data_IF_382211981138
#
_entry.id   IF_382211981138
#
_cell.length_a   1.000
_cell.length_b   1.000
_cell.length_c   1.000
_cell.angle_alpha   90.00
_cell.angle_beta   90.00
_cell.angle_gamma   90.00
#
_symmetry.space_group_name_H-M   'P 1'
#
loop_
_entity.id
_entity.type
_entity.pdbx_description
1 polymer ?
#
# COMPACT_ATOMS: atom_id res chain seq x y z
N UNK A 1 8.80 -69.21 -7.93
CA UNK A 1 8.43 -68.34 -8.08
C UNK A 1 9.16 -67.07 -7.54
N UNK A 2 9.69 -66.58 -8.29
CA UNK A 2 10.50 -65.25 -7.68
C UNK A 2 9.38 -63.90 -8.02
N UNK A 3 8.75 -63.68 -6.99
CA UNK A 3 8.30 -62.14 -7.04
C UNK A 3 9.50 -60.89 -7.00
N UNK A 4 9.33 -60.03 -8.24
CA UNK A 4 10.08 -59.18 -8.13
C UNK A 4 9.45 -57.81 -7.70
N UNK A 5 9.60 -57.29 -7.33
CA UNK A 5 9.66 -55.54 -6.37
C UNK A 5 9.97 -55.44 -6.82
N UNK A 6 9.36 -53.98 -7.48
CA UNK A 6 9.38 -52.96 -8.44
C UNK A 6 9.39 -51.92 -7.58
N UNK A 7 10.64 -50.81 -7.84
CA UNK A 7 10.31 -49.35 -6.57
C UNK A 7 9.59 -48.78 -7.04
N UNK A 8 9.12 -48.67 -6.32
CA UNK A 8 8.13 -47.29 -6.46
C UNK A 8 8.66 -46.06 -6.32
N UNK A 9 9.18 -45.44 -7.59
CA UNK A 9 9.78 -44.15 -7.54
C UNK A 9 8.82 -43.35 -7.52
N UNK A 10 8.93 -42.94 -5.90
CA UNK A 10 8.23 -41.64 -5.02
C UNK A 10 8.97 -39.99 -6.21
N UNK A 11 8.31 -39.62 -7.19
CA UNK A 11 8.76 -38.62 -7.53
C UNK A 11 8.47 -37.42 -6.83
N UNK A 12 8.98 -36.93 -5.93
CA UNK A 12 9.03 -35.68 -5.20
C UNK A 12 9.05 -34.46 -5.59
N UNK A 13 7.72 -33.83 -6.14
CA UNK A 13 7.83 -32.72 -6.78
C UNK A 13 8.45 -31.65 -6.12
N UNK A 14 9.31 -31.45 -6.57
CA UNK A 14 10.03 -29.92 -6.22
C UNK A 14 9.01 -28.80 -6.83
N UNK A 15 8.22 -28.26 -5.68
CA UNK A 15 7.63 -27.17 -5.82
C UNK A 15 8.81 -26.12 -6.16
N UNK A 16 9.13 -25.55 -7.37
CA UNK A 16 9.79 -24.38 -7.11
C UNK A 16 9.17 -23.11 -6.92
N UNK A 17 8.89 -22.93 -5.64
CA UNK A 17 8.83 -21.39 -5.12
C UNK A 17 8.60 -20.32 -6.42
N UNK A 18 7.34 -19.87 -7.03
CA UNK A 18 6.98 -19.10 -7.76
C UNK A 18 7.78 -17.32 -7.65
N UNK A 19 8.88 -17.57 -8.56
CA UNK A 19 9.92 -16.63 -8.41
C UNK A 19 8.78 -14.92 -8.33
N UNK A 20 9.92 -14.12 -7.32
CA UNK A 20 9.13 -12.82 -7.60
C UNK A 20 8.99 -12.30 -8.76
N UNK A 21 7.62 -11.74 -9.17
CA UNK A 21 7.41 -10.94 -10.10
C UNK A 21 7.88 -9.27 -9.99
N UNK A 22 7.78 -8.95 -11.20
CA UNK A 22 7.58 -7.29 -11.59
C UNK A 22 6.58 -6.84 -12.42
N UNK A 23 5.70 -6.36 -11.55
CA UNK A 23 4.89 -5.41 -12.40
C UNK A 23 4.92 -4.45 -12.73
N UNK A 24 3.94 -3.62 -13.95
CA UNK A 24 4.21 -2.17 -14.43
C UNK A 24 2.97 -1.44 -14.21
N UNK A 25 2.60 -0.25 -13.87
CA UNK A 25 1.52 0.51 -13.77
C UNK A 25 1.68 1.64 -14.78
N UNK A 26 0.61 2.03 -15.50
CA UNK A 26 0.95 3.28 -16.62
C UNK A 26 -0.38 3.81 -16.97
N UNK A 27 -1.16 5.03 -16.10
CA UNK A 27 -2.51 5.38 -16.68
C UNK A 27 -2.69 6.06 -17.72
N UNK A 28 -1.54 6.49 -18.39
CA UNK A 28 -1.43 6.66 -19.89
C UNK A 28 -1.83 6.03 -20.57
N UNK A 29 -0.86 5.12 -20.63
CA UNK A 29 -0.77 4.32 -21.81
C UNK A 29 -1.12 2.58 -21.32
N UNK A 30 -1.35 2.26 -20.33
CA UNK A 30 -1.98 1.29 -19.41
C UNK A 30 -2.97 0.54 -19.64
N UNK A 31 -3.45 -0.70 -20.00
CA UNK A 31 -4.52 -1.51 -20.28
C UNK A 31 -4.58 -2.42 -19.35
N UNK A 32 -5.87 -2.53 -18.27
CA UNK A 32 -6.15 -3.40 -17.58
C UNK A 32 -6.42 -4.88 -17.93
N UNK A 33 -6.55 -5.03 -19.17
CA UNK A 33 -6.46 -6.01 -19.97
C UNK A 33 -5.01 -6.65 -20.36
N UNK A 34 -4.19 -5.87 -20.49
CA UNK A 34 -2.40 -6.55 -20.12
C UNK A 34 -2.24 -7.39 -19.43
N UNK A 35 -1.23 -8.21 -19.45
CA UNK A 35 -0.44 -9.15 -18.34
C UNK A 35 0.16 -8.03 -17.29
N UNK A 36 0.59 -6.86 -17.06
CA UNK A 36 1.42 -6.28 -16.31
C UNK A 36 3.21 -6.67 -16.57
N UNK A 37 3.58 -7.55 -16.95
CA UNK A 37 4.61 -7.76 -16.82
C UNK A 37 6.30 -6.94 -17.60
N UNK A 38 5.40 -6.02 -18.58
CA UNK A 38 6.36 -5.15 -18.60
C UNK A 38 5.68 -3.66 -19.31
N UNK A 39 6.72 -2.67 -19.30
CA UNK A 39 6.28 -1.06 -19.50
C UNK A 39 5.52 -1.27 -20.21
N UNK A 40 5.61 -1.50 -21.51
CA UNK A 40 4.98 -2.21 -22.69
C UNK A 40 3.05 -2.63 -22.82
N UNK A 41 3.57 -3.26 -21.99
CA UNK A 41 2.38 -3.95 -21.68
C UNK A 41 1.59 -3.68 -19.88
N UNK A 42 2.05 -2.35 -19.47
CA UNK A 42 1.31 -2.24 -18.32
C UNK A 42 0.04 -2.51 -17.95
N UNK A 43 -0.35 -2.62 -16.66
CA UNK A 43 -2.00 -2.34 -16.43
C UNK A 43 -1.81 -0.82 -16.06
N UNK A 44 -3.29 -0.63 -16.38
CA UNK A 44 -3.85 1.07 -16.48
C UNK A 44 -3.76 1.86 -15.18
N UNK A 45 -4.49 0.56 -14.07
CA UNK A 45 -4.89 0.88 -12.40
C UNK A 45 -4.01 0.12 -11.34
N UNK A 46 -3.67 1.06 -10.33
CA UNK A 46 -3.21 0.47 -9.19
C UNK A 46 -4.71 -0.64 -8.43
N UNK A 47 -5.76 -0.22 -8.81
CA UNK A 47 -6.71 -1.22 -8.20
C UNK A 47 -7.14 -2.19 -8.68
N UNK A 48 -6.69 -2.33 -9.96
CA UNK A 48 -6.92 -4.06 -10.85
C UNK A 48 -5.49 -4.35 -10.12
N UNK A 49 -4.52 -4.03 -9.84
CA UNK A 49 -3.31 -5.06 -9.20
C UNK A 49 -3.76 -5.60 -8.14
N UNK A 50 -4.13 -4.95 -7.07
CA UNK A 50 -4.76 -5.17 -5.80
C UNK A 50 -6.35 -6.05 -6.06
N UNK A 51 -7.16 -5.76 -6.36
CA UNK A 51 -8.29 -6.51 -6.68
C UNK A 51 -7.88 -7.64 -7.16
N UNK A 52 -6.97 -8.00 -8.48
CA UNK A 52 -6.54 -9.40 -8.82
C UNK A 52 -5.19 -9.95 -7.68
N UNK A 53 -4.92 -9.32 -6.82
CA UNK A 53 -3.85 -9.79 -5.88
C UNK A 53 -3.40 -11.19 -5.93
N UNK A 54 -4.75 -12.05 -5.29
CA UNK A 54 -4.76 -12.81 -5.57
C UNK A 54 -4.09 -13.91 -6.44
N UNK A 55 -4.28 -13.69 -7.58
CA UNK A 55 -3.92 -14.16 -9.07
C UNK A 55 -2.74 -13.58 -9.40
N UNK A 56 -2.40 -12.23 -9.30
CA UNK A 56 -1.10 -11.96 -9.95
C UNK A 56 0.25 -11.67 -8.59
N UNK A 57 -0.16 -11.67 -7.51
CA UNK A 57 0.77 -11.25 -6.41
C UNK A 57 1.17 -12.86 -5.69
N UNK A 58 2.46 -12.68 -6.16
CA UNK A 58 2.83 -14.19 -5.51
C UNK A 58 2.84 -14.39 -3.49
N UNK A 59 3.44 -15.35 -3.25
CA UNK A 59 3.98 -15.80 -1.88
C UNK A 59 5.42 -15.02 -1.14
N UNK A 60 5.86 -14.56 -2.43
CA UNK A 60 6.93 -13.80 -2.33
C UNK A 60 6.85 -12.59 -2.66
N UNK A 61 8.16 -11.78 -2.49
CA UNK A 61 7.63 -10.23 -2.61
C UNK A 61 7.73 -9.58 -3.63
N UNK A 62 6.43 -9.70 -4.58
CA UNK A 62 6.58 -8.76 -5.49
C UNK A 62 6.81 -7.24 -5.79
N UNK A 63 6.94 -7.11 -6.96
CA UNK A 63 7.48 -5.66 -7.22
C UNK A 63 6.36 -4.94 -8.28
N UNK A 64 5.65 -3.73 -7.65
CA UNK A 64 4.96 -2.69 -8.38
C UNK A 64 5.80 -1.64 -8.81
N UNK A 65 6.11 -1.29 -10.52
CA UNK A 65 6.83 -0.39 -10.31
C UNK A 65 5.45 0.65 -11.56
N UNK A 66 5.11 1.86 -10.53
CA UNK A 66 4.09 2.68 -11.34
C UNK A 66 5.23 3.69 -11.51
N UNK A 67 4.87 3.98 -13.19
CA UNK A 67 5.09 4.88 -13.82
C UNK A 67 4.62 5.85 -13.69
N UNK A 68 5.26 7.46 -14.06
CA UNK A 68 4.94 8.65 -13.57
C UNK A 68 3.55 9.17 -14.66
N UNK A 69 2.92 9.96 -13.08
CA UNK A 69 1.58 10.52 -13.74
C UNK A 69 1.67 12.10 -14.38
N UNK A 70 3.06 12.44 -14.02
CA UNK A 70 3.10 13.92 -14.39
C UNK A 70 4.22 13.50 -15.53
N UNK A 71 3.75 13.86 -16.38
CA UNK A 71 4.86 14.00 -18.11
C UNK A 71 5.18 15.53 -18.44
N UNK A 72 5.93 15.98 -19.30
CA UNK A 72 5.46 16.81 -20.30
C UNK A 72 3.97 16.92 -20.84
N UNK A 73 4.03 16.42 -21.38
CA UNK A 73 2.62 16.35 -22.06
C UNK A 73 1.35 16.39 -21.08
N UNK A 74 1.44 16.14 -20.04
CA UNK A 74 0.37 15.59 -18.80
C UNK A 74 0.86 16.50 -17.33
N UNK A 75 0.99 17.64 -17.36
CA UNK A 75 1.51 18.16 -15.98
C UNK A 75 1.15 18.22 -15.04
N UNK A 76 -0.60 17.97 -14.68
CA UNK A 76 -1.26 18.07 -13.73
C UNK A 76 -1.73 16.50 -13.50
N UNK A 77 -0.74 15.39 -14.55
CA UNK A 77 -1.80 14.17 -14.25
C UNK A 77 -1.76 13.11 -12.99
N UNK A 78 -2.56 12.22 -12.40
CA UNK A 78 -2.38 11.45 -11.55
C UNK A 78 -3.13 10.54 -11.46
N UNK A 79 -2.73 9.60 -10.57
CA UNK A 79 -3.92 8.25 -10.61
C UNK A 79 -4.73 8.48 -9.95
N UNK A 80 -6.08 7.90 -10.33
CA UNK A 80 -7.12 8.53 -9.79
C UNK A 80 -7.23 6.86 -9.18
N UNK A 81 -8.23 7.39 -7.26
CA UNK A 81 -7.86 5.87 -6.70
C UNK A 81 -9.35 5.77 -6.70
N UNK A 82 -10.23 6.37 -7.52
CA UNK A 82 -11.36 6.04 -7.96
C UNK A 82 -12.98 6.61 -6.03
N UNK A 83 -13.76 5.76 -5.81
CA UNK A 83 -15.09 5.81 -5.05
C UNK A 83 -14.54 4.62 -4.03
N UNK A 84 -13.72 3.79 -4.32
CA UNK A 84 -13.23 2.68 -3.25
C UNK A 84 -11.64 3.26 -2.64
N UNK A 85 -11.44 2.65 -1.90
CA UNK A 85 -9.90 2.97 -1.71
C UNK A 85 -9.13 1.56 -1.67
N UNK A 86 -8.10 0.70 -1.62
CA UNK A 86 -7.94 0.04 -1.62
C UNK A 86 -7.69 -0.75 0.17
N UNK A 87 -8.28 -1.72 0.24
CA UNK A 87 -8.75 -2.39 1.42
C UNK A 87 -7.64 -4.22 1.51
N UNK A 88 -6.55 -3.96 2.16
CA UNK A 88 -5.85 -5.33 2.57
C UNK A 88 -5.71 -5.91 3.76
N UNK A 89 -6.48 -6.79 4.15
CA UNK A 89 -6.48 -7.78 5.46
C UNK A 89 -6.29 -9.29 5.42
N UNK A 90 -6.10 -9.50 6.33
CA UNK A 90 -5.49 -11.00 6.76
C UNK A 90 -6.39 -12.30 6.26
N UNK A 91 -7.57 -11.94 6.40
CA UNK A 91 -8.74 -12.66 6.01
C UNK A 91 -8.80 -12.69 4.53
N UNK A 92 -8.70 -11.65 3.72
CA UNK A 92 -8.33 -11.62 2.64
C UNK A 92 -7.50 -11.97 1.28
N UNK A 93 -7.46 -12.66 0.36
CA UNK A 93 -6.56 -13.76 -0.42
C UNK A 93 -5.63 -12.86 -1.40
N UNK A 94 -6.43 -11.42 -1.10
CA UNK A 94 -5.25 -10.17 -1.55
C UNK A 94 -3.97 -9.29 -0.36
N UNK A 95 -3.96 -10.04 0.94
CA UNK A 95 -3.12 -9.96 1.98
C UNK A 95 -1.74 -10.37 1.52
N UNK A 96 -0.47 -9.84 0.99
CA UNK A 96 0.60 -10.47 0.14
C UNK A 96 1.27 -8.97 0.36
N UNK A 97 3.25 -9.62 1.07
CA UNK A 97 3.56 -8.63 1.10
C UNK A 97 4.31 -8.09 -0.53
N UNK A 98 4.22 -6.63 -0.44
CA UNK A 98 4.94 -6.11 -2.13
C UNK A 98 5.83 -5.10 -1.62
N UNK A 99 6.71 -4.69 -2.86
CA UNK A 99 7.36 -3.20 -3.29
C UNK A 99 6.48 -2.71 -4.16
N UNK A 100 5.98 -1.34 -3.45
CA UNK A 100 5.28 -0.16 -4.64
C UNK A 100 6.35 0.91 -4.63
N UNK A 101 6.85 1.14 -6.00
CA UNK A 101 7.63 2.21 -6.64
C UNK A 101 7.32 3.11 -7.55
N UNK A 102 7.10 4.35 -7.04
CA UNK A 102 6.71 5.31 -8.21
C UNK A 102 8.07 5.92 -8.66
N UNK A 103 8.49 5.44 -9.87
CA UNK A 103 9.84 4.77 -10.68
C UNK A 103 10.51 6.44 -10.58
N UNK A 104 9.54 7.52 -10.97
CA UNK A 104 10.67 8.99 -11.28
C UNK A 104 10.04 9.61 -9.86
N UNK A 105 10.09 9.23 -8.86
CA UNK A 105 9.84 9.78 -7.84
C UNK A 105 8.36 10.43 -7.24
N UNK A 106 8.39 11.21 -6.13
CA UNK A 106 7.16 11.32 -5.12
C UNK A 106 6.78 12.66 -6.50
N UNK A 107 7.40 13.43 -6.35
CA UNK A 107 7.11 14.57 -7.11
C UNK A 107 6.34 14.19 -8.77
N UNK A 108 6.71 13.44 -9.18
CA UNK A 108 6.25 13.01 -10.81
C UNK A 108 4.91 11.64 -10.37
N UNK A 109 4.91 10.86 -9.54
CA UNK A 109 3.95 9.90 -9.40
C UNK A 109 2.98 10.15 -8.27
N UNK A 110 1.77 10.52 -8.68
CA UNK A 110 0.77 11.00 -7.84
C UNK A 110 -0.34 10.28 -8.02
N UNK A 111 -0.40 10.06 -6.42
CA UNK A 111 -2.06 9.13 -6.37
C UNK A 111 -2.95 10.05 -5.55
N UNK A 112 -4.05 11.09 -6.61
CA UNK A 112 -5.37 11.55 -5.34
C UNK A 112 -6.69 11.20 -5.33
N UNK A 113 -7.09 10.63 -4.50
CA UNK A 113 -7.91 10.62 -3.74
C UNK A 113 -9.24 11.77 -3.92
N UNK A 114 -9.14 12.88 -4.78
CA UNK A 114 -9.91 13.63 -4.71
C UNK A 114 -10.51 14.34 -3.98
N UNK A 115 -10.66 13.87 -2.74
CA UNK A 115 -11.17 13.57 -0.93
C UNK A 115 -12.39 13.08 -0.80
N UNK A 116 -12.69 11.98 -2.10
CA UNK A 116 -13.69 10.58 -1.74
C UNK A 116 -13.35 9.67 -0.82
N UNK A 117 -11.98 9.37 -0.74
CA UNK A 117 -11.60 7.91 0.14
C UNK A 117 -10.36 8.17 0.31
N UNK A 118 -9.77 7.62 1.37
CA UNK A 118 -8.54 7.22 1.55
C UNK A 118 -8.00 6.40 0.58
N UNK A 119 -6.40 6.11 0.19
CA UNK A 119 -5.87 5.69 -0.58
C UNK A 119 -5.98 4.04 0.10
N UNK A 120 -5.30 3.47 1.26
CA UNK A 120 -5.07 2.56 1.58
C UNK A 120 -5.62 2.56 3.19
N UNK A 121 -6.07 1.33 3.39
CA UNK A 121 -6.52 0.40 4.35
C UNK A 121 -5.82 -1.00 4.56
N UNK A 122 -4.83 -1.11 5.58
CA UNK A 122 -3.93 -2.20 5.98
C UNK A 122 -4.31 -2.88 7.25
N UNK A 123 -5.09 -4.16 7.38
CA UNK A 123 -5.23 -4.89 8.18
C UNK A 123 -4.88 -5.95 9.09
N UNK A 124 -3.44 -6.06 9.48
CA UNK A 124 -3.08 -7.18 10.05
C UNK A 124 -2.52 -8.23 8.91
N UNK A 125 -1.64 -7.68 7.82
CA UNK A 125 -1.42 -8.64 7.04
C UNK A 125 0.25 -7.74 6.11
N UNK A 126 1.05 -6.44 6.34
CA UNK A 126 1.94 -6.35 5.97
C UNK A 126 2.82 -6.24 6.67
N UNK A 127 3.88 -6.90 6.70
CA UNK A 127 5.51 -6.77 7.69
C UNK A 127 6.04 -5.51 7.15
N UNK A 128 7.15 -6.02 7.60
CA UNK A 128 8.70 -4.83 7.14
C UNK A 128 9.00 -5.10 5.55
N UNK A 129 8.60 -5.84 5.13
CA UNK A 129 9.13 -6.41 3.36
C UNK A 129 8.46 -5.67 2.87
N UNK A 130 6.99 -4.91 3.26
CA UNK A 130 6.32 -4.17 2.01
C UNK A 130 6.93 -2.94 2.46
N UNK A 131 7.08 -2.32 1.33
CA UNK A 131 7.54 -1.37 0.93
C UNK A 131 7.08 0.23 0.10
N UNK A 132 6.46 1.34 0.15
CA UNK A 132 5.64 1.89 -0.32
C UNK A 132 6.94 3.03 -0.48
N UNK A 133 7.61 3.46 -1.80
CA UNK A 133 8.09 4.47 -2.52
C UNK A 133 7.82 5.05 -3.33
N UNK A 134 8.29 6.74 -2.98
CA UNK A 134 8.67 7.60 -4.13
C UNK A 134 6.88 7.94 -4.77
N UNK A 135 6.12 7.97 -3.68
CA UNK A 135 4.68 8.66 -4.24
C UNK A 135 4.05 9.84 -3.46
N UNK A 136 3.41 10.65 -4.16
CA UNK A 136 2.53 11.30 -3.66
C UNK A 136 1.09 11.12 -3.41
N UNK A 137 0.71 10.73 -1.99
CA UNK A 137 -0.54 10.44 -1.77
C UNK A 137 -1.62 11.86 -1.22
N UNK A 138 -2.50 12.54 -1.90
CA UNK A 138 -2.75 13.69 -2.05
C UNK A 138 -4.45 13.37 -1.98
N UNK A 139 -4.84 14.44 -1.05
CA UNK A 139 -6.55 14.67 -1.32
C UNK A 139 -7.50 13.05 -0.42
N UNK A 140 -6.55 12.33 -0.15
CA UNK A 140 -7.11 11.20 1.04
C UNK A 140 -8.07 11.54 1.78
N UNK A 141 -9.44 10.98 1.87
CA UNK A 141 -10.41 11.29 3.26
C UNK A 141 -11.20 10.24 3.66
N UNK A 142 -11.56 10.62 4.90
CA UNK A 142 -12.09 9.28 5.52
C UNK A 142 -12.71 10.14 7.11
N UNK A 143 -14.24 9.59 7.27
CA UNK A 143 -15.09 10.28 7.90
C UNK A 143 -14.58 9.77 9.56
N UNK A 144 -13.66 8.85 9.97
CA UNK A 144 -13.11 8.82 10.99
C UNK A 144 -11.65 9.17 11.09
N UNK A 145 -11.01 8.30 10.82
CA UNK A 145 -9.11 7.69 10.91
C UNK A 145 -8.39 7.66 9.60
N UNK A 146 -7.80 8.46 9.60
CA UNK A 146 -6.51 8.24 8.45
C UNK A 146 -7.20 8.74 7.25
N UNK A 147 -6.86 9.89 7.06
CA UNK A 147 -7.45 9.92 5.49
C UNK A 147 -6.63 9.97 4.30
N UNK A 148 -5.46 9.34 4.53
CA UNK A 148 -4.64 8.75 3.68
C UNK A 148 -4.68 7.07 3.57
N UNK A 149 -4.29 6.85 4.83
CA UNK A 149 -4.47 5.66 4.90
C UNK A 149 -4.24 5.52 6.73
N UNK A 150 -4.54 3.92 6.57
CA UNK A 150 -5.07 3.22 7.86
C UNK A 150 -4.22 1.94 8.09
N UNK A 151 -3.17 2.18 9.35
CA UNK A 151 -2.66 0.90 9.47
C UNK A 151 -2.87 0.31 10.89
N UNK A 152 -3.54 -0.84 10.62
CA UNK A 152 -3.70 -1.94 11.64
C UNK A 152 -2.81 -3.19 12.04
N UNK A 153 -2.11 -3.53 13.02
CA UNK A 153 -1.17 -4.44 12.62
C UNK A 153 -0.44 -4.67 11.73
N UNK A 154 -0.06 -3.80 10.93
CA UNK A 154 0.71 -3.73 9.61
C UNK A 154 1.71 -2.80 10.17
N UNK A 155 3.24 -3.30 9.33
CA UNK A 155 4.47 -3.08 9.50
C UNK A 155 5.40 -2.67 8.60
N UNK A 156 4.91 -1.37 7.33
CA UNK A 156 4.70 -1.18 6.55
C UNK A 156 6.24 -0.20 6.35
N UNK A 157 7.04 -0.11 5.64
CA UNK A 157 7.73 1.18 5.26
C UNK A 157 7.86 1.90 4.11
N UNK A 158 7.62 3.42 4.51
CA UNK A 158 7.68 4.43 3.63
C UNK A 158 8.60 5.13 3.49
N UNK A 159 9.40 5.34 1.88
CA UNK A 159 10.16 5.62 1.68
C UNK A 159 10.15 6.96 0.78
N UNK A 160 10.37 8.10 1.32
CA UNK A 160 10.42 9.16 -0.01
C UNK A 160 9.26 9.24 -0.56
N UNK A 161 8.39 8.97 0.40
CA UNK A 161 6.90 9.75 0.05
C UNK A 161 6.07 11.13 0.51
N UNK A 162 4.98 11.72 -0.32
CA UNK A 162 4.09 12.95 -0.01
C UNK A 162 3.39 12.42 0.50
N UNK A 163 2.80 13.35 1.75
CA UNK A 163 1.29 13.10 1.77
C UNK A 163 0.87 14.56 2.09
N UNK A 164 -0.37 14.87 1.13
CA UNK A 164 -0.47 15.88 1.11
C UNK A 164 -1.94 16.39 1.11
N UNK A 165 -2.58 17.01 1.72
CA UNK A 165 -4.05 17.60 2.09
C UNK A 165 -5.19 16.65 2.32
N UNK A 166 -4.24 15.49 2.82
CA UNK A 166 -5.07 14.69 3.36
C UNK A 166 -5.84 14.70 4.41
N UNK A 167 -7.12 14.24 4.52
CA UNK A 167 -8.20 14.80 5.88
C UNK A 167 -9.25 13.36 6.36
N UNK A 168 -8.70 13.66 7.34
CA UNK A 168 -9.84 12.62 8.49
C UNK A 168 -10.94 13.74 9.50
N UNK A 169 -12.09 13.00 9.41
CA UNK A 169 -12.53 13.05 10.60
C UNK A 169 -12.76 13.61 11.71
N UNK A 170 -11.89 12.74 12.03
CA UNK A 170 -11.53 12.16 14.12
C UNK A 170 -10.29 12.48 13.66
N UNK A 171 -9.22 11.74 13.29
CA UNK A 171 -7.84 11.31 13.92
C UNK A 171 -7.23 10.80 12.62
N UNK A 172 -5.55 11.38 13.02
CA UNK A 172 -4.49 11.07 11.79
C UNK A 172 -5.19 11.12 10.97
N UNK A 173 -5.06 13.19 10.05
CA UNK A 173 -5.44 13.83 8.90
C UNK A 173 -4.54 12.94 7.89
N UNK A 174 -3.53 12.29 7.42
CA UNK A 174 -3.06 11.33 6.91
C UNK A 174 -3.11 10.36 7.44
N UNK A 175 -2.53 9.91 7.91
CA UNK A 175 -2.68 8.53 8.36
C UNK A 175 -2.49 8.10 10.16
N UNK A 176 -3.19 7.31 10.07
CA UNK A 176 -4.17 6.50 11.74
C UNK A 176 -3.14 5.29 11.42
N UNK A 177 -2.31 4.83 12.88
CA UNK A 177 -1.68 4.12 13.09
C UNK A 177 -2.61 3.26 14.10
N UNK A 178 -3.18 2.14 14.32
CA UNK A 178 -3.14 1.32 15.79
C UNK A 178 -3.16 0.22 15.97
N UNK A 179 -2.88 -0.78 16.89
CA UNK A 179 -3.12 -2.53 17.08
C UNK A 179 -1.68 -2.75 16.57
N UNK A 180 -0.79 -2.04 17.66
CA UNK A 180 0.77 -2.42 17.78
C UNK A 180 1.55 -2.37 16.33
N UNK A 181 0.70 -1.31 15.58
CA UNK A 181 1.49 -1.11 13.77
C UNK A 181 2.75 -0.69 14.42
N UNK A 182 4.01 -1.00 13.60
CA UNK A 182 5.10 -0.12 13.30
C UNK A 182 5.52 0.11 12.13
N UNK A 183 5.16 0.47 11.97
CA UNK A 183 5.75 1.19 10.27
C UNK A 183 6.72 2.45 10.74
N UNK A 184 7.50 2.10 9.41
CA UNK A 184 8.76 2.78 9.37
C UNK A 184 8.45 4.26 8.80
N UNK A 185 9.07 5.69 8.73
CA UNK A 185 9.22 6.34 7.54
C UNK A 185 10.60 7.09 7.41
N UNK A 186 11.38 6.98 6.34
CA UNK A 186 12.10 7.45 5.83
C UNK A 186 12.24 8.58 4.48
N UNK A 187 12.71 9.89 4.90
CA UNK A 187 12.84 11.13 4.24
C UNK A 187 10.68 11.12 3.41
N UNK A 188 10.33 11.09 4.42
CA UNK A 188 8.87 11.20 4.33
C UNK A 188 8.75 12.96 4.22
N UNK A 189 7.46 13.25 3.87
CA UNK A 189 7.11 14.80 3.80
C UNK A 189 5.42 14.87 4.02
N UNK A 190 5.13 15.07 5.21
CA UNK A 190 4.09 15.48 5.78
C UNK A 190 3.70 16.85 5.57
N UNK A 191 2.54 17.46 4.54
CA UNK A 191 2.35 18.40 4.28
C UNK A 191 0.64 18.99 4.62
N UNK A 192 -0.06 19.84 5.18
CA UNK A 192 -1.53 20.42 4.45
C UNK A 192 -2.16 19.29 4.96
N UNK A 193 -1.96 18.96 5.47
CA UNK A 193 -2.78 17.44 6.66
C UNK A 193 -3.34 17.71 7.75
N UNK A 194 -4.62 17.49 7.83
CA UNK A 194 -5.78 18.28 8.86
C UNK A 194 -7.09 17.25 8.88
N UNK A 195 -7.30 17.48 10.07
CA UNK A 195 -8.57 16.77 11.08
C UNK A 195 -9.67 17.71 10.75
N UNK A 196 -10.75 17.60 10.02
CA UNK A 196 -12.09 17.98 10.17
C UNK A 196 -12.92 18.17 11.34
N UNK A 197 -12.37 18.58 12.39
CA UNK A 197 -13.71 18.43 13.78
C UNK A 197 -14.46 19.30 13.73
N UNK A 198 -15.92 18.47 13.16
CA UNK A 198 -17.07 18.89 13.58
C UNK A 198 -16.58 20.12 14.66
N UNK A 199 -16.99 21.12 14.98
CA UNK A 199 -17.22 22.06 16.43
C UNK A 199 -17.93 21.46 18.02
N UNK A 200 -18.64 19.83 17.72
CA UNK A 200 -18.68 19.57 18.85
C UNK A 200 -18.25 18.31 19.01
N UNK A 201 -16.79 17.56 18.62
CA UNK A 201 -16.18 16.42 18.97
C UNK A 201 -14.99 17.13 19.51
N UNK A 202 -15.04 17.39 20.64
CA UNK A 202 -13.74 18.05 21.92
C UNK A 202 -12.35 17.02 21.68
N UNK A 203 -12.08 16.09 20.43
CA UNK A 203 -10.82 15.23 20.45
C UNK A 203 -10.42 15.67 18.77
N UNK A 204 -10.07 16.12 18.23
CA UNK A 204 -9.04 15.84 17.31
C UNK A 204 -7.86 15.26 17.24
N UNK A 205 -6.78 14.42 17.29
CA UNK A 205 -5.62 13.82 17.46
C UNK A 205 -5.12 13.97 16.58
N UNK A 206 -3.80 14.40 16.06
CA UNK A 206 -3.07 14.27 15.32
C UNK A 206 -3.55 14.67 13.75
N UNK A 207 -2.77 16.27 13.48
CA UNK A 207 -3.36 16.32 12.18
C UNK A 207 -2.83 15.80 10.78
N UNK A 208 -1.27 15.63 11.09
CA UNK A 208 -0.97 14.79 9.92
C UNK A 208 -0.95 13.14 10.45
N UNK A 209 -0.45 12.88 11.33
CA UNK A 209 -0.51 11.51 11.75
C UNK A 209 -1.00 11.42 13.46
N UNK A 210 -1.08 10.12 13.45
CA UNK A 210 -2.11 10.10 15.10
C UNK A 210 -1.07 8.55 15.27
N UNK A 211 -1.10 8.04 16.28
CA UNK A 211 -0.25 6.69 16.92
C UNK A 211 -0.95 6.89 18.21
N UNK A 212 -1.78 5.21 17.91
CA UNK A 212 -2.71 4.41 19.37
C UNK A 212 -1.63 3.42 19.02
N UNK A 213 -0.62 3.47 20.90
CA UNK A 213 -0.35 2.78 21.97
C UNK A 213 -1.33 1.28 21.81
N UNK A 214 -0.34 0.38 22.04
CA UNK A 214 -0.82 -0.78 22.55
C UNK A 214 -1.71 -0.61 23.88
N UNK A 215 -2.89 -1.13 23.81
CA UNK A 215 -3.73 -1.34 24.65
C UNK A 215 -3.00 -2.13 25.44
N UNK A 216 -2.51 -1.53 26.85
CA UNK A 216 -2.04 -2.34 27.82
C UNK A 216 -0.65 -3.16 27.92
N UNK A 217 0.00 -3.46 26.66
CA UNK A 217 1.39 -4.26 27.08
C UNK A 217 2.31 -3.50 26.19
N UNK A 218 2.82 -2.61 27.34
CA UNK A 218 4.12 -1.32 27.21
C UNK A 218 5.47 -2.17 26.76
N UNK A 219 5.36 -3.47 26.80
CA UNK A 219 6.60 -4.41 26.48
C UNK A 219 7.34 -4.78 25.74
N UNK A 220 6.48 -4.74 24.59
CA UNK A 220 6.97 -4.49 23.03
C UNK A 220 7.67 -3.33 22.36
N UNK A 221 9.20 -3.19 22.72
CA UNK A 221 9.47 -2.08 22.08
C UNK A 221 9.00 -2.16 20.36
N UNK A 222 8.45 -1.68 19.75
CA UNK A 222 8.77 -1.24 17.83
C UNK A 222 8.23 0.09 17.89
N UNK A 223 9.50 0.85 17.95
CA UNK A 223 9.33 2.39 17.81
C UNK A 223 9.33 2.66 16.86
N UNK A 224 8.09 3.68 16.40
CA UNK A 224 8.18 4.26 14.53
C UNK A 224 8.92 4.46 14.35
N UNK A 225 9.43 4.29 13.66
CA UNK A 225 11.28 4.84 13.29
C UNK A 225 10.86 6.20 12.27
N UNK A 226 11.16 7.60 12.75
CA UNK A 226 10.81 8.78 11.68
C UNK A 226 11.93 9.11 11.67
N UNK A 227 12.60 9.11 9.81
CA UNK A 227 14.45 9.28 9.76
C UNK A 227 14.19 10.66 8.66
#
# INVERSE_FOLDING_TARGET
MKRIILPILVASTFSFGQSAKVYWVDIHNGNDSNNGLASSSAFKTIQYVFNNASSLLSTNVDTIKVLPSITDSQPNGYYDFGDDGIYLSTSSSNSRNFVMIGIAGADSTIFDAEGKNRHFRFYGSQDSTTIIQGITFKNGYDEYYGGSMFLYQSNISFVSNIFDGNKAGSSGGAIEIGGNASPSFDSCVFKNNYIESDNNSSSGYGGAMKIDGPSSDYTKNNPIKIT
#
